data_IF_959111852287
#
_entry.id   IF_959111852287
#
_cell.length_a   1.000
_cell.length_b   1.000
_cell.length_c   1.000
_cell.angle_alpha   90.00
_cell.angle_beta   90.00
_cell.angle_gamma   90.00
#
_symmetry.space_group_name_H-M   'P 1'
#
loop_
_entity.id
_entity.type
_entity.pdbx_description
1 polymer ?
#
# COMPACT_ATOMS: atom_id res chain seq x y z
N UNK A 1 -13.26 5.03 19.09
CA UNK A 1 -12.26 5.52 18.22
C UNK A 1 -11.11 5.07 18.16
N UNK A 2 -10.58 3.73 17.82
CA UNK A 2 -9.36 3.21 17.45
C UNK A 2 -8.50 3.83 17.05
N UNK A 3 -7.17 4.21 18.27
CA UNK A 3 -5.94 4.78 17.28
C UNK A 3 -5.39 3.56 16.11
N UNK A 4 -5.28 4.16 15.06
CA UNK A 4 -4.42 3.51 13.86
C UNK A 4 -3.49 3.10 14.50
N UNK A 5 -3.00 1.72 14.64
CA UNK A 5 -1.57 1.37 14.82
C UNK A 5 -0.49 1.19 13.96
N UNK A 6 -0.41 2.81 13.43
CA UNK A 6 0.34 3.17 11.86
C UNK A 6 1.28 3.66 12.43
N UNK A 7 1.93 3.31 13.40
CA UNK A 7 3.40 3.32 13.93
C UNK A 7 4.60 3.23 12.74
N UNK A 8 5.20 4.16 12.16
CA UNK A 8 5.97 3.89 10.54
C UNK A 8 6.82 2.71 11.16
N UNK A 9 6.18 2.00 9.85
CA UNK A 9 7.39 0.29 9.76
C UNK A 9 8.27 0.99 9.38
N UNK A 10 9.47 0.22 9.99
CA UNK A 10 11.00 0.52 9.55
C UNK A 10 11.48 -0.51 9.23
N UNK A 11 12.36 -0.64 8.17
CA UNK A 11 13.26 -2.04 7.76
C UNK A 11 14.78 -1.72 8.40
N UNK A 12 15.03 -3.29 8.38
CA UNK A 12 16.58 -3.48 9.75
C UNK A 12 17.19 -4.40 9.06
N UNK A 13 18.16 -4.49 8.58
CA UNK A 13 19.38 -5.47 8.07
C UNK A 13 20.15 -6.06 9.37
N UNK A 14 19.74 -7.45 9.19
CA UNK A 14 20.97 -8.38 10.14
C UNK A 14 21.30 -8.90 9.80
N UNK A 15 23.07 -9.28 9.56
CA UNK A 15 23.26 -10.36 9.13
C UNK A 15 22.75 -11.02 8.00
N UNK A 16 22.05 -12.19 7.86
CA UNK A 16 21.39 -13.56 7.03
C UNK A 16 20.05 -12.56 6.64
N UNK A 17 19.40 -11.98 7.00
CA UNK A 17 18.01 -11.24 7.33
C UNK A 17 17.53 -9.69 6.93
N UNK A 18 16.48 -9.80 6.37
CA UNK A 18 15.74 -8.12 6.21
C UNK A 18 14.82 -7.76 6.98
N UNK A 19 14.55 -7.47 8.43
CA UNK A 19 13.42 -7.28 9.03
C UNK A 19 12.59 -5.92 9.08
N UNK A 20 11.39 -6.14 9.08
CA UNK A 20 10.18 -4.73 8.57
C UNK A 20 9.76 -5.04 10.29
N UNK A 21 10.12 -3.95 11.21
CA UNK A 21 9.36 -3.68 12.35
C UNK A 21 8.58 -2.57 12.56
N UNK A 22 7.50 -2.54 13.65
CA UNK A 22 6.81 -1.95 14.63
C UNK A 22 7.26 -0.86 15.17
N UNK A 23 6.58 0.35 15.56
CA UNK A 23 7.43 1.40 16.28
C UNK A 23 7.81 1.40 17.47
N UNK A 24 7.43 0.48 18.29
CA UNK A 24 7.17 -0.73 19.28
C UNK A 24 8.33 -1.63 18.90
N UNK A 25 9.05 -2.27 18.50
CA UNK A 25 9.87 -3.06 17.61
C UNK A 25 9.36 -4.73 17.79
N UNK A 26 8.53 -4.37 17.80
CA UNK A 26 7.61 -5.72 17.19
C UNK A 26 7.89 -6.20 15.98
N UNK A 27 8.25 -7.67 15.59
CA UNK A 27 8.47 -8.32 14.15
C UNK A 27 7.17 -8.10 13.24
N UNK A 28 7.52 -7.54 11.95
CA UNK A 28 6.22 -7.22 11.14
C UNK A 28 6.02 -8.75 10.21
N UNK A 29 7.37 -8.74 9.77
CA UNK A 29 8.08 -9.07 8.51
C UNK A 29 9.45 -9.79 8.52
N UNK A 30 10.17 -10.85 8.01
CA UNK A 30 11.23 -11.02 8.09
C UNK A 30 11.60 -11.93 6.93
N UNK A 31 12.18 -11.54 6.05
CA UNK A 31 12.57 -11.73 4.56
C UNK A 31 14.36 -12.32 4.64
N UNK A 32 14.27 -13.77 4.14
CA UNK A 32 15.48 -14.11 4.41
C UNK A 32 16.43 -13.70 3.23
N UNK A 33 17.59 -13.72 2.98
CA UNK A 33 18.48 -13.09 2.63
C UNK A 33 18.48 -14.40 0.96
N UNK A 34 18.90 -14.11 -0.07
CA UNK A 34 18.77 -14.91 -1.50
C UNK A 34 20.29 -14.47 -1.67
N UNK A 35 21.05 -15.73 -2.20
CA UNK A 35 22.38 -16.28 -2.46
C UNK A 35 22.62 -14.85 -3.67
N UNK A 36 21.53 -14.68 -4.68
CA UNK A 36 21.75 -13.43 -5.81
C UNK A 36 20.23 -12.32 -5.73
N UNK A 37 20.47 -11.41 -5.46
CA UNK A 37 19.87 -9.96 -5.69
C UNK A 37 19.63 -9.76 -3.99
N UNK A 38 20.51 -9.17 -3.02
CA UNK A 38 20.25 -8.31 -1.86
C UNK A 38 19.51 -7.59 -2.07
N UNK A 39 19.49 -6.60 -3.00
CA UNK A 39 18.63 -5.03 -3.58
C UNK A 39 16.98 -5.07 -3.74
N UNK A 40 16.84 -6.39 -4.08
CA UNK A 40 15.20 -6.87 -4.15
C UNK A 40 14.78 -6.94 -3.05
N UNK A 41 15.22 -7.81 -2.15
CA UNK A 41 14.56 -8.09 -0.75
C UNK A 41 14.71 -6.47 -0.50
N UNK A 42 15.66 -5.84 0.25
CA UNK A 42 15.54 -4.66 0.20
C UNK A 42 14.66 -3.53 0.31
N UNK A 43 14.34 -4.07 -1.37
CA UNK A 43 13.22 -3.03 -2.02
C UNK A 43 11.93 -3.28 -1.35
N UNK A 44 11.74 -5.10 -1.76
CA UNK A 44 10.39 -5.94 -1.09
C UNK A 44 10.75 -5.16 0.35
N UNK A 45 10.90 -5.43 1.07
CA UNK A 45 10.88 -4.76 2.68
C UNK A 45 10.64 -3.19 3.10
N UNK A 46 11.17 -2.72 2.11
CA UNK A 46 10.75 -1.18 2.08
C UNK A 46 9.15 -0.89 1.52
N UNK A 47 8.79 -1.61 0.88
CA UNK A 47 7.36 -1.25 -0.05
C UNK A 47 6.66 -2.52 0.99
N UNK A 48 6.68 -3.56 1.99
CA UNK A 48 6.14 -3.88 3.10
C UNK A 48 5.81 -2.70 3.93
N UNK A 49 6.89 -2.51 4.31
CA UNK A 49 6.99 -1.20 5.18
C UNK A 49 6.12 0.18 4.63
N UNK A 50 6.26 0.57 3.64
CA UNK A 50 5.05 1.61 3.40
C UNK A 50 3.98 0.91 3.19
N UNK A 51 3.65 0.33 2.65
CA UNK A 51 2.24 -0.59 2.69
C UNK A 51 1.04 -0.12 3.30
N UNK A 52 1.10 -0.45 4.18
CA UNK A 52 0.29 0.55 4.95
C UNK A 52 -0.26 1.94 5.45
N UNK A 53 0.16 3.04 4.82
CA UNK A 53 0.89 4.53 4.33
C UNK A 53 0.08 4.59 2.95
N UNK A 54 0.46 3.62 2.18
CA UNK A 54 0.06 3.74 0.84
C UNK A 54 -1.44 3.55 0.87
N UNK A 55 -2.15 2.37 1.84
CA UNK A 55 -3.35 1.94 1.73
C UNK A 55 -3.54 3.20 2.81
N UNK A 56 -3.65 4.12 3.19
CA UNK A 56 -4.33 4.97 3.77
C UNK A 56 -4.29 5.98 2.96
N UNK A 57 -3.19 6.43 2.23
CA UNK A 57 -3.37 7.32 0.97
C UNK A 57 -4.17 7.15 0.14
N UNK A 58 -4.41 5.67 -0.11
CA UNK A 58 -5.44 5.82 -1.34
C UNK A 58 -6.67 5.47 -1.12
N UNK A 59 -7.36 5.09 0.02
CA UNK A 59 -8.32 5.52 0.70
C UNK A 59 -9.04 7.18 0.80
N UNK A 60 -8.13 7.75 1.07
CA UNK A 60 -8.13 9.39 1.13
C UNK A 60 -8.44 9.67 -0.12
N UNK A 61 -7.52 9.27 -0.94
CA UNK A 61 -7.90 9.91 -2.67
C UNK A 61 -9.15 9.12 -3.10
N UNK A 62 -9.15 7.92 -2.99
CA UNK A 62 -10.60 7.17 -3.26
C UNK A 62 -11.33 8.07 -2.46
N UNK A 63 -11.56 8.42 -1.54
CA UNK A 63 -12.51 9.36 -0.58
C UNK A 63 -12.79 10.57 -1.59
N UNK A 64 -11.94 11.75 -2.08
CA UNK A 64 -11.98 12.69 -2.54
C UNK A 64 -12.35 12.58 -3.86
N UNK A 65 -12.47 11.43 -4.37
CA UNK A 65 -12.78 11.40 -6.20
C UNK A 65 -14.28 11.47 -5.92
N UNK A 66 -14.53 10.24 -4.90
CA UNK A 66 -15.93 9.64 -5.04
C UNK A 66 -16.99 10.61 -5.19
N UNK A 67 -17.01 11.86 -4.56
CA UNK A 67 -17.81 12.89 -5.11
C UNK A 67 -17.29 14.26 -5.77
N UNK A 68 -15.96 14.36 -6.28
CA UNK A 68 -15.25 15.08 -6.77
C UNK A 68 -15.28 14.87 -8.59
N UNK A 69 -15.79 16.06 -9.40
CA UNK A 69 -14.90 16.21 -10.37
C UNK A 69 -14.04 17.32 -10.75
N UNK A 70 -12.87 16.68 -11.55
CA UNK A 70 -11.81 17.21 -11.71
C UNK A 70 -11.58 18.23 -13.38
N UNK A 71 -11.34 19.40 -13.08
CA UNK A 71 -11.74 20.64 -14.07
C UNK A 71 -9.77 20.98 -14.17
N UNK A 72 -9.65 20.70 -14.90
CA UNK A 72 -8.40 22.02 -15.20
C UNK A 72 -8.84 23.50 -14.92
N UNK A 73 -7.57 24.41 -15.03
CA UNK A 73 -7.60 26.00 -14.88
C UNK A 73 -8.90 26.44 -16.32
N UNK A 74 -8.60 25.81 -17.38
CA UNK A 74 -9.25 26.36 -18.50
C UNK A 74 -10.56 25.62 -18.92
N UNK A 75 -10.94 24.65 -17.67
CA UNK A 75 -12.31 24.06 -17.34
C UNK A 75 -12.71 23.05 -17.95
N UNK A 76 -11.89 22.30 -18.63
CA UNK A 76 -11.63 21.02 -18.87
C UNK A 76 -11.67 19.95 -17.92
N UNK A 77 -12.95 18.98 -18.33
CA UNK A 77 -13.14 18.02 -17.86
C UNK A 77 -12.34 16.85 -17.42
N UNK A 78 -11.76 16.16 -16.86
CA UNK A 78 -10.75 14.86 -17.13
C UNK A 78 -11.67 13.69 -16.19
N UNK A 79 -11.49 12.70 -17.19
CA UNK A 79 -12.33 11.65 -16.98
C UNK A 79 -11.12 10.86 -16.13
N UNK A 80 -12.20 10.51 -14.34
CA UNK A 80 -11.46 9.71 -13.72
C UNK A 80 -11.62 8.06 -13.43
N UNK A 81 -12.57 7.22 -13.88
CA UNK A 81 -13.40 6.23 -13.72
C UNK A 81 -12.17 5.32 -13.76
N UNK A 82 -11.27 5.51 -14.67
CA UNK A 82 -10.37 4.01 -14.55
C UNK A 82 -9.39 4.56 -12.91
N UNK A 83 -9.15 5.32 -12.70
CA UNK A 83 -8.61 5.51 -11.23
C UNK A 83 -9.42 5.65 -10.15
N UNK A 84 -10.88 6.05 -10.56
CA UNK A 84 -11.60 5.58 -9.29
C UNK A 84 -11.69 4.01 -9.21
N UNK A 85 -12.17 3.32 -10.48
CA UNK A 85 -12.05 2.11 -10.36
C UNK A 85 -11.09 0.97 -9.67
N UNK A 86 -9.57 1.60 -10.03
CA UNK A 86 -8.51 1.29 -9.86
C UNK A 86 -8.08 1.29 -8.36
N UNK A 87 -8.11 2.25 -7.68
CA UNK A 87 -8.57 2.43 -6.24
C UNK A 87 -9.44 1.25 -5.49
N UNK A 88 -10.42 1.77 -6.02
CA UNK A 88 -11.65 0.48 -5.57
C UNK A 88 -11.34 -0.82 -5.36
N UNK A 89 -10.94 -1.51 -6.12
CA UNK A 89 -9.98 -2.46 -6.65
C UNK A 89 -9.15 -3.07 -5.82
N UNK A 90 -8.00 -1.55 -5.70
CA UNK A 90 -6.86 -2.04 -4.53
C UNK A 90 -6.94 -1.98 -3.42
N UNK A 91 -8.17 -1.33 -2.95
CA UNK A 91 -8.41 -1.23 -1.97
C UNK A 91 -9.17 -2.65 -1.22
N UNK A 92 -10.41 -2.86 -1.89
CA UNK A 92 -10.91 -4.17 -1.52
C UNK A 92 -10.01 -5.51 -1.50
N UNK A 93 -8.74 -5.48 -2.41
CA UNK A 93 -8.02 -6.39 -2.35
C UNK A 93 -7.23 -6.51 -1.68
N UNK A 94 -6.99 -4.80 -0.45
CA UNK A 94 -5.98 -5.11 1.09
C UNK A 94 -7.01 -5.16 1.65
N UNK A 95 -8.09 -5.31 1.80
CA UNK A 95 -9.35 -5.71 3.02
C UNK A 95 -9.50 -6.86 2.60
N UNK A 96 -8.69 -8.07 1.83
CA UNK A 96 -8.93 -9.47 1.42
C UNK A 96 -10.44 -9.59 0.50
N UNK A 97 -10.71 -8.50 -0.23
CA UNK A 97 -11.64 -9.12 -0.89
C UNK A 97 -11.23 -9.72 -1.89
N UNK A 98 -11.22 -11.27 -2.48
CA UNK A 98 -10.69 -11.20 -3.73
C UNK A 98 -11.70 -11.70 -5.18
N UNK A 99 -11.13 -11.23 -6.07
CA UNK A 99 -12.46 -11.33 -7.03
C UNK A 99 -12.35 -12.91 -6.84
N UNK A 100 -13.64 -13.21 -6.89
CA UNK A 100 -13.93 -14.79 -6.97
C UNK A 100 -13.68 -15.46 -8.51
N UNK A 101 -12.78 -16.28 -8.69
CA UNK A 101 -12.22 -16.81 -9.88
C UNK A 101 -13.51 -17.44 -10.96
N UNK A 102 -14.39 -17.34 -10.50
CA UNK A 102 -16.02 -16.96 -11.45
C UNK A 102 -16.55 -16.34 -11.63
N UNK A 103 -16.78 -15.32 -12.26
CA UNK A 103 -17.37 -14.29 -12.77
C UNK A 103 -17.14 -14.05 -14.14
N UNK A 104 -17.84 -13.94 -15.26
CA UNK A 104 -17.70 -14.11 -16.39
C UNK A 104 -16.86 -12.78 -17.36
#
# INVERSE_FOLDING_TARGET
>A
MGKGANGSLYVKKKDESIGVFGADSSVVAVLPKKKNGDDTRIAEAYLFAAAPQLFEVCRIIHSILENSLIVTPEGFKINCSDIKISLRDAILRAKGYRKSPDEP
#
